data_IF_929346528740
#
_entry.id   IF_929346528740
#
_cell.length_a   1.000
_cell.length_b   1.000
_cell.length_c   1.000
_cell.angle_alpha   90.00
_cell.angle_beta   90.00
_cell.angle_gamma   90.00
#
_symmetry.space_group_name_H-M   'P 1'
#
loop_
_entity.id
_entity.type
_entity.pdbx_description
1 polymer ?
#
# COMPACT_ATOMS: atom_id res chain seq x y z
N UNK A 1 6.13 1.56 -9.72
CA UNK A 1 7.57 0.90 -10.13
C UNK A 1 8.31 0.54 -8.90
N UNK A 2 8.96 1.25 -7.90
CA UNK A 2 9.37 1.09 -6.73
C UNK A 2 8.90 -0.02 -6.19
N UNK A 3 7.79 -0.06 -5.50
CA UNK A 3 7.35 -1.09 -4.54
C UNK A 3 7.49 -2.75 -5.67
N UNK A 4 6.72 -2.76 -6.79
CA UNK A 4 6.54 -3.57 -7.66
C UNK A 4 7.77 -4.30 -8.42
N UNK A 5 9.26 -3.44 -8.33
CA UNK A 5 10.60 -3.99 -8.56
C UNK A 5 11.26 -4.53 -7.04
N UNK A 6 11.12 -3.87 -5.65
CA UNK A 6 11.35 -4.78 -4.52
C UNK A 6 11.06 -5.73 -4.62
N UNK A 7 9.40 -6.23 -4.57
CA UNK A 7 8.78 -6.89 -4.36
C UNK A 7 9.31 -8.46 -5.39
N UNK A 8 9.05 -8.26 -6.44
CA UNK A 8 9.56 -9.06 -7.52
C UNK A 8 11.27 -9.40 -7.60
N UNK A 9 12.27 -8.67 -7.31
CA UNK A 9 13.68 -8.85 -6.35
C UNK A 9 13.03 -10.05 -5.53
N UNK A 10 12.39 -10.32 -4.52
CA UNK A 10 12.07 -10.78 -3.24
C UNK A 10 11.88 -11.79 -3.32
N UNK A 11 11.32 -12.02 -4.74
CA UNK A 11 10.31 -13.62 -5.16
C UNK A 11 8.88 -13.19 -5.18
N UNK A 12 8.49 -12.22 -4.58
CA UNK A 12 7.02 -12.09 -4.26
C UNK A 12 6.52 -11.35 -5.56
N UNK A 13 4.78 -11.30 -5.27
CA UNK A 13 3.92 -10.68 -6.52
C UNK A 13 3.41 -9.19 -5.83
N UNK A 14 2.62 -8.27 -6.37
CA UNK A 14 2.01 -7.24 -6.31
C UNK A 14 0.95 -7.71 -6.93
N UNK A 15 -0.10 -7.71 -5.46
CA UNK A 15 -1.86 -7.25 -5.79
C UNK A 15 -1.92 -5.82 -6.73
N UNK A 16 -3.44 -6.64 -7.58
CA UNK A 16 -3.74 -5.24 -8.81
C UNK A 16 -4.86 -5.02 -8.61
N UNK A 17 -6.01 -5.63 -8.03
CA UNK A 17 -7.11 -5.20 -7.59
C UNK A 17 -7.47 -3.83 -6.87
N UNK A 18 -6.57 -3.42 -6.11
CA UNK A 18 -6.78 -2.48 -5.07
C UNK A 18 -5.57 -2.00 -5.04
N UNK A 19 -5.75 -0.76 -4.65
CA UNK A 19 -4.64 0.85 -4.40
C UNK A 19 -4.89 1.66 -3.35
N UNK A 20 -3.88 2.12 -2.85
CA UNK A 20 -3.56 3.29 -2.39
C UNK A 20 -4.80 4.59 -2.99
N UNK A 21 -5.32 5.30 -2.07
CA UNK A 21 -6.04 6.04 -2.41
C UNK A 21 -6.00 8.03 -1.90
N UNK A 22 -5.88 8.93 -2.03
CA UNK A 22 -6.24 10.07 -1.68
C UNK A 22 -7.77 9.85 -0.02
N UNK A 23 -6.95 10.82 0.80
CA UNK A 23 -7.93 10.34 2.13
C UNK A 23 -7.98 11.68 2.69
N UNK A 24 -8.88 12.22 3.85
CA UNK A 24 -9.00 13.37 4.03
C UNK A 24 -10.30 13.87 4.06
N UNK A 25 -11.86 14.90 4.04
CA UNK A 25 -12.61 15.01 4.49
C UNK A 25 -13.37 13.75 4.03
N UNK A 26 -13.27 13.25 3.04
CA UNK A 26 -13.35 11.80 2.17
C UNK A 26 -12.54 10.70 2.54
N UNK A 27 -13.31 9.27 2.90
CA UNK A 27 -12.32 8.01 2.98
C UNK A 27 -11.59 7.85 2.02
N UNK A 28 -12.43 7.60 0.90
CA UNK A 28 -11.78 7.33 -0.66
C UNK A 28 -12.06 8.40 -1.33
N UNK A 29 -10.71 9.26 -1.75
CA UNK A 29 -11.53 9.99 -2.88
C UNK A 29 -9.51 10.21 -3.88
N UNK A 30 -9.40 10.63 -5.23
CA UNK A 30 -8.47 10.76 -6.04
C UNK A 30 -7.26 11.58 -5.07
N UNK A 31 -6.32 10.78 -5.00
CA UNK A 31 -5.65 10.05 -6.36
C UNK A 31 -5.78 8.19 -6.15
N UNK A 32 -6.37 7.84 -7.12
CA UNK A 32 -5.80 6.69 -7.20
C UNK A 32 -4.41 6.34 -7.33
N UNK A 33 -3.79 5.39 -6.20
CA UNK A 33 -2.04 4.85 -6.30
C UNK A 33 -2.14 3.38 -6.52
N UNK A 34 -1.80 2.90 -7.71
CA UNK A 34 -1.46 1.54 -7.97
C UNK A 34 -0.24 1.32 -7.59
N UNK A 35 -0.17 -0.08 -7.10
CA UNK A 35 1.10 -0.60 -6.15
C UNK A 35 2.62 -1.25 -7.55
N UNK A 36 1.91 -1.77 -8.34
CA UNK A 36 2.18 -2.29 -9.42
C UNK A 36 2.81 -1.48 -10.73
N UNK A 37 4.09 -1.89 -11.28
CA UNK A 37 4.98 -1.13 -12.56
C UNK A 37 3.94 -0.83 -13.14
N UNK A 38 4.01 0.00 -14.56
CA UNK A 38 3.22 -0.03 -15.93
C UNK A 38 1.83 0.23 -15.56
N UNK A 39 1.68 1.16 -14.51
CA UNK A 39 0.22 1.30 -14.28
C UNK A 39 -0.04 2.83 -14.74
N UNK A 40 -1.30 2.96 -14.79
CA UNK A 40 -1.63 5.00 -15.91
C UNK A 40 -2.34 5.36 -14.56
N UNK A 41 -1.45 5.54 -13.44
CA UNK A 41 -1.97 6.35 -12.54
C UNK A 41 -1.76 7.74 -12.59
N UNK A 42 -2.82 9.29 -13.05
CA UNK A 42 -2.98 10.40 -13.08
C UNK A 42 -2.46 11.22 -12.10
N UNK A 43 -1.85 12.02 -12.59
CA UNK A 43 -1.69 13.25 -11.02
C UNK A 43 -0.02 13.27 -10.73
N UNK A 44 0.43 14.17 -10.28
CA UNK A 44 1.58 14.68 -9.93
C UNK A 44 1.52 15.33 -8.45
N UNK A 45 2.20 14.87 -7.50
CA UNK A 45 2.38 15.11 -6.27
C UNK A 45 2.57 16.54 -6.00
N UNK A 46 1.60 17.44 -5.32
CA UNK A 46 1.85 19.01 -4.94
C UNK A 46 1.74 18.87 -3.08
N UNK A 47 2.25 19.99 -2.72
CA UNK A 47 2.21 20.08 -1.41
C UNK A 47 0.61 20.22 -1.11
N UNK A 48 0.45 19.74 0.42
CA UNK A 48 -0.85 19.78 1.10
C UNK A 48 -1.96 18.41 0.83
N UNK A 49 -1.50 17.67 -0.18
CA UNK A 49 -2.28 16.45 -0.49
C UNK A 49 -1.85 15.34 0.41
N UNK A 50 -2.87 14.66 0.86
CA UNK A 50 -2.91 13.36 1.92
C UNK A 50 -3.95 12.59 0.92
N UNK A 51 -2.80 10.90 1.20
CA UNK A 51 -3.05 10.26 0.38
C UNK A 51 -2.34 8.78 0.94
N UNK A 52 -2.84 7.65 0.69
CA UNK A 52 -2.34 6.01 1.24
C UNK A 52 -1.21 5.44 0.50
N UNK A 53 -0.39 5.20 0.61
CA UNK A 53 0.30 3.95 -0.10
C UNK A 53 0.07 2.52 1.10
N UNK A 54 -0.54 1.69 0.67
CA UNK A 54 -0.97 0.53 1.22
C UNK A 54 -0.52 -0.76 0.58
N UNK A 55 0.55 -1.09 0.32
CA UNK A 55 1.19 -2.48 -0.77
C UNK A 55 0.78 -3.59 -0.14
N UNK A 56 -0.72 -4.27 -1.00
CA UNK A 56 -0.25 -5.96 -0.52
C UNK A 56 0.33 -6.53 -1.33
N UNK A 57 0.86 -7.94 -0.63
CA UNK A 57 2.67 -8.13 -1.39
C UNK A 57 2.32 -9.68 -0.90
N UNK A 58 2.31 -10.58 -2.20
CA UNK A 58 1.94 -11.89 -2.24
C UNK A 58 2.79 -12.84 -2.07
N UNK A 59 3.46 -14.14 -1.05
CA UNK A 59 4.03 -14.96 -1.36
C UNK A 59 4.07 -15.86 -2.94
N UNK A 60 2.78 -16.00 -3.24
CA UNK A 60 2.43 -16.52 -4.56
C UNK A 60 1.76 -15.68 -5.32
N UNK A 61 0.93 -16.09 -6.33
CA UNK A 61 0.20 -14.98 -7.58
C UNK A 61 -0.40 -13.71 -6.92
N UNK A 62 -0.15 -12.94 -8.00
CA UNK A 62 -0.94 -11.45 -7.39
C UNK A 62 -2.58 -11.46 -7.89
N UNK A 63 -2.94 -12.55 -8.27
CA UNK A 63 -4.90 -13.33 -8.18
C UNK A 63 -5.33 -12.91 -7.08
N UNK A 64 -6.17 -12.44 -7.42
CA UNK A 64 -7.43 -12.12 -5.90
C UNK A 64 -8.33 -12.88 -6.36
N UNK A 65 -9.36 -13.64 -5.02
CA UNK A 65 -11.14 -13.79 -5.48
C UNK A 65 -11.62 -12.57 -4.20
N UNK A 66 -12.64 -13.00 -4.40
CA UNK A 66 -13.23 -12.06 -2.97
C UNK A 66 -14.30 -13.45 -2.77
N UNK A 67 -14.88 -13.82 -1.18
CA UNK A 67 -15.27 -14.56 -0.98
C UNK A 67 -16.54 -14.19 -1.19
N UNK A 68 -17.77 -15.53 -0.45
CA UNK A 68 -18.92 -14.95 -1.03
C UNK A 68 -19.58 -13.65 0.02
N UNK A 69 -19.10 -13.21 0.95
CA UNK A 69 -19.16 -12.64 1.54
C UNK A 69 -19.27 -11.15 1.04
N UNK A 70 -18.83 -10.89 0.66
CA UNK A 70 -18.86 -9.65 -0.83
C UNK A 70 -17.51 -8.97 -0.45
N UNK A 71 -16.53 -9.27 0.76
CA UNK A 71 -15.41 -8.68 1.29
C UNK A 71 -14.18 -9.31 1.53
N UNK A 72 -13.92 -10.22 1.86
CA UNK A 72 -13.15 -11.09 2.05
C UNK A 72 -12.42 -11.38 0.81
N UNK A 73 -10.86 -10.05 0.63
CA UNK A 73 -10.16 -10.62 -0.49
C UNK A 73 -9.14 -11.59 -0.13
N UNK A 74 -9.50 -12.88 -0.89
CA UNK A 74 -8.01 -13.61 -0.73
C UNK A 74 -7.03 -13.99 -2.06
N UNK A 75 -5.81 -14.33 -1.60
CA UNK A 75 -5.34 -15.03 -2.89
C UNK A 75 -5.53 -15.96 -3.41
N UNK A 76 -5.88 -15.54 -5.24
CA UNK A 76 -6.25 -16.87 -5.97
C UNK A 76 -5.32 -18.51 -5.53
N UNK A 77 -4.22 -18.47 -5.28
CA UNK A 77 -3.58 -19.53 -4.81
C UNK A 77 -3.39 -19.74 -3.33
N UNK A 78 -4.10 -19.20 -2.37
CA UNK A 78 -4.19 -19.96 -1.48
C UNK A 78 -2.57 -19.20 -0.26
N UNK A 79 -1.90 -18.87 -0.74
CA UNK A 79 -0.58 -18.76 -0.11
C UNK A 79 -0.85 -17.09 0.64
N UNK A 80 0.19 -16.74 1.53
CA UNK A 80 0.12 -16.00 2.28
C UNK A 80 0.21 -14.57 2.05
N UNK A 81 -0.50 -13.47 1.95
CA UNK A 81 -0.19 -11.98 1.53
C UNK A 81 0.21 -11.38 2.80
N UNK A 82 0.96 -9.93 2.71
CA UNK A 82 0.93 -9.22 4.00
C UNK A 82 0.97 -7.61 3.33
N UNK A 83 0.61 -6.86 4.67
CA UNK A 83 0.40 -5.42 4.19
C UNK A 83 0.63 -4.79 4.80
N UNK A 84 1.34 -3.43 4.78
CA UNK A 84 1.53 -1.89 5.71
C UNK A 84 1.03 -0.76 5.14
N UNK A 85 0.61 -0.04 5.73
CA UNK A 85 0.11 1.56 5.21
C UNK A 85 0.54 2.39 6.03
N UNK A 86 0.42 3.69 5.46
CA UNK A 86 0.23 4.80 5.92
C UNK A 86 0.00 6.48 5.24
N UNK A 87 -0.84 6.76 6.04
CA UNK A 87 -1.48 8.00 5.48
C UNK A 87 0.00 9.14 5.06
N UNK A 88 0.32 9.55 4.44
CA UNK A 88 1.14 10.65 4.08
C UNK A 88 0.55 12.28 3.78
N UNK A 89 1.29 12.90 3.87
CA UNK A 89 1.27 14.15 3.97
C UNK A 89 2.44 14.87 2.75
N UNK A 90 2.12 15.15 1.82
CA UNK A 90 3.03 15.64 0.62
C UNK A 90 2.99 17.44 1.09
N UNK A 91 4.56 17.69 1.59
CA UNK A 91 5.14 18.98 2.13
C UNK A 91 5.68 20.06 0.90
N UNK A 92 6.14 21.06 1.26
CA UNK A 92 7.27 21.69 0.15
C UNK A 92 8.46 20.88 -0.01
N UNK A 93 8.97 20.19 0.42
CA UNK A 93 10.47 19.62 0.36
C UNK A 93 10.21 18.47 0.56
N UNK A 94 9.49 17.29 0.99
CA UNK A 94 8.87 16.04 1.10
C UNK A 94 7.82 15.53 1.21
N UNK A 95 7.75 14.46 2.08
CA UNK A 95 6.40 13.92 2.68
C UNK A 95 6.70 14.06 4.26
N UNK A 96 5.12 14.19 5.00
CA UNK A 96 5.18 13.81 6.37
C UNK A 96 4.05 12.41 6.68
N UNK A 97 4.62 11.66 7.34
CA UNK A 97 4.22 10.34 7.63
C UNK A 97 2.86 10.79 9.06
N UNK A 98 1.81 10.82 8.80
CA UNK A 98 1.21 11.63 9.63
C UNK A 98 0.38 10.10 10.59
N UNK A 99 0.66 9.31 9.96
CA UNK A 99 0.59 7.71 10.92
C UNK A 99 1.89 6.94 11.52
N UNK A 100 3.08 7.62 11.48
CA UNK A 100 4.27 7.28 11.77
C UNK A 100 3.86 6.50 13.79
N UNK A 101 4.66 5.55 13.60
CA UNK A 101 4.74 5.03 14.77
C UNK A 101 5.66 6.34 15.89
N UNK A 102 4.66 5.91 17.22
CA UNK A 102 5.31 6.91 18.09
C UNK A 102 5.85 5.84 19.26
N UNK A 103 7.09 6.80 19.98
CA UNK A 103 7.87 6.26 21.01
C UNK A 103 7.28 5.24 21.62
N UNK A 104 6.12 5.62 22.21
CA UNK A 104 4.79 4.29 23.02
C UNK A 104 5.12 3.25 22.12
N UNK A 105 4.58 3.58 20.82
CA UNK A 105 4.09 2.27 19.93
C UNK A 105 4.42 0.56 20.37
N UNK A 106 3.89 -0.58 20.16
CA UNK A 106 4.72 -1.49 20.34
C UNK A 106 5.42 -1.97 19.84
N UNK A 107 6.70 -2.93 20.78
CA UNK A 107 7.80 -3.56 19.50
C UNK A 107 7.12 -4.88 18.50
N UNK A 108 6.63 -4.53 17.68
CA UNK A 108 5.98 -5.59 16.84
C UNK A 108 6.67 -5.76 15.47
N UNK A 109 7.53 -5.24 15.37
CA UNK A 109 8.48 -5.64 14.43
C UNK A 109 10.27 -5.71 14.57
N UNK A 110 9.98 -7.41 14.55
CA UNK A 110 11.41 -7.55 14.64
C UNK A 110 12.60 -7.56 14.34
N UNK A 111 12.33 -6.96 13.32
CA UNK A 111 13.74 -6.83 12.29
C UNK A 111 14.17 -5.59 12.46
N UNK A 112 13.40 -4.08 12.64
CA UNK A 112 13.72 -3.50 13.03
C UNK A 112 15.42 -2.80 14.23
N UNK A 113 15.00 -3.87 14.75
CA UNK A 113 16.18 -3.75 16.20
C UNK A 113 17.79 -4.75 15.89
N UNK A 114 17.47 -5.07 14.53
CA UNK A 114 18.59 -6.40 13.88
C UNK A 114 20.06 -5.30 12.76
#
# INVERSE_FOLDING_TARGET
EVINRHALMSGFSVVKSYCGHGIGELFHCAPNIPHYAKNKAVGVMKAGQTFTIEPMINAGVWRDRTWPDGWTAVTADGKRSAQFEHTLLVTETGVEVLTARLPSSPNVLPWLNA
#
